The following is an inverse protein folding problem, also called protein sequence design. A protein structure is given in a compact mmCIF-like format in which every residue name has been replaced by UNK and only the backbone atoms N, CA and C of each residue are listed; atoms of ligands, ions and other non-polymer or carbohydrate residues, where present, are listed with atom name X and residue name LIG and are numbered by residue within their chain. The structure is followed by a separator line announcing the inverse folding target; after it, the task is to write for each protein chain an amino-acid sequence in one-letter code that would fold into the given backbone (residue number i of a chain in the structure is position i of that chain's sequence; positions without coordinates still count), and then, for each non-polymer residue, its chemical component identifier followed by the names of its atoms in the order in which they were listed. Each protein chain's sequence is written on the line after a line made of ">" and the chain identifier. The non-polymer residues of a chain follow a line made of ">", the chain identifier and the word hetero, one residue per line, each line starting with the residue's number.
data_IF_634549047444
#
_entry.id   IF_634549047444
#
_cell.length_a   1.000
_cell.length_b   1.000
_cell.length_c   1.000
_cell.angle_alpha   90.00
_cell.angle_beta   90.00
_cell.angle_gamma   90.00
#
_symmetry.space_group_name_H-M   'P 1'
#
loop_
_entity.id
_entity.type
_entity.pdbx_description
1 polymer ?
#
# COMPACT_ATOMS: atom_id res chain seq x y z
N UNK A 1 -7.56 9.77 40.32
CA UNK A 1 -7.41 10.92 39.15
C UNK A 1 -7.15 10.30 38.03
N UNK A 2 -8.08 10.63 36.69
CA UNK A 2 -8.36 10.63 35.01
C UNK A 2 -6.88 11.43 34.78
N UNK A 3 -6.49 10.42 33.67
CA UNK A 3 -5.33 11.12 32.87
C UNK A 3 -6.35 11.15 30.97
N UNK A 4 -6.38 12.29 29.99
CA UNK A 4 -7.07 11.85 28.76
C UNK A 4 -5.99 11.51 28.19
N UNK A 5 -5.69 10.89 27.53
CA UNK A 5 -5.13 10.24 26.51
C UNK A 5 -5.56 10.80 25.35
N UNK A 6 -4.11 11.37 24.15
CA UNK A 6 -5.03 12.48 23.42
C UNK A 6 -3.78 11.33 22.17
N UNK A 7 -4.05 11.25 20.94
CA UNK A 7 -3.06 10.47 19.84
C UNK A 7 -2.64 11.24 18.99
N UNK A 8 -1.01 11.80 19.27
CA UNK A 8 -0.75 12.82 18.31
C UNK A 8 -0.10 11.74 17.06
N UNK A 9 0.08 12.79 15.55
CA UNK A 9 0.62 12.12 14.80
C UNK A 9 -0.17 10.87 14.19
N UNK A 10 -1.68 10.72 13.99
CA UNK A 10 -1.51 9.18 13.53
C UNK A 10 -1.14 9.12 12.23
N UNK A 11 -0.69 7.53 12.27
CA UNK A 11 -0.39 7.36 10.57
C UNK A 11 -1.71 6.68 9.89
N UNK A 12 -2.30 7.23 8.90
CA UNK A 12 -3.20 6.91 8.31
C UNK A 12 -3.39 5.23 7.49
N UNK A 13 -3.96 4.63 7.31
CA UNK A 13 -4.20 3.87 6.83
C UNK A 13 -5.54 3.39 6.19
N UNK A 14 -5.88 3.08 4.79
CA UNK A 14 -7.15 2.96 4.06
C UNK A 14 -7.13 1.52 3.81
N UNK A 15 -8.24 0.86 4.21
CA UNK A 15 -8.62 -0.21 3.95
C UNK A 15 -10.18 -0.43 3.06
N UNK A 16 -10.42 -1.08 1.88
CA UNK A 16 -11.65 -0.43 1.33
C UNK A 16 -12.40 -1.80 2.20
N UNK A 17 -14.08 -1.08 2.27
CA UNK A 17 -15.14 -2.20 2.93
C UNK A 17 -15.69 -2.93 1.86
N UNK A 18 -15.60 -2.50 0.64
CA UNK A 18 -16.26 -3.10 -0.47
C UNK A 18 -14.98 -3.87 -1.58
N UNK A 19 -15.71 -4.91 -1.98
CA UNK A 19 -14.16 -5.82 -2.85
C UNK A 19 -14.71 -6.25 -3.95
N UNK A 20 -13.46 -5.57 -4.64
CA UNK A 20 -13.44 -6.21 -6.39
C UNK A 20 -13.39 -7.44 -6.63
N UNK A 21 -14.15 -7.79 -7.18
CA UNK A 21 -13.45 -9.73 -7.57
C UNK A 21 -13.18 -9.71 -9.34
N UNK A 22 -11.95 -9.74 -9.52
CA UNK A 22 -11.24 -10.38 -11.03
C UNK A 22 -12.34 -11.07 -11.60
N UNK A 23 -12.69 -10.42 -12.97
CA UNK A 23 -13.41 -11.91 -13.54
C UNK A 23 -12.85 -12.23 -14.86
N UNK A 24 -13.00 -13.45 -15.42
CA UNK A 24 -12.06 -14.73 -16.08
C UNK A 24 -11.29 -14.23 -17.04
N UNK A 25 -11.61 -12.80 -17.74
CA UNK A 25 -10.82 -12.22 -18.54
C UNK A 25 -9.17 -11.26 -17.68
N UNK A 26 -9.71 -11.03 -16.85
CA UNK A 26 -8.50 -10.24 -15.89
C UNK A 26 -7.61 -10.97 -15.61
N UNK A 27 -8.01 -12.16 -14.69
CA UNK A 27 -7.28 -13.44 -14.67
C UNK A 27 -6.57 -14.40 -15.63
N UNK A 28 -7.19 -13.97 -16.42
CA UNK A 28 -5.83 -14.73 -18.00
C UNK A 28 -5.18 -13.67 -18.52
N UNK A 29 -5.74 -12.44 -18.40
CA UNK A 29 -4.14 -11.09 -18.21
C UNK A 29 -3.70 -11.49 -17.53
N UNK A 30 -4.00 -11.57 -16.10
CA UNK A 30 -2.56 -11.64 -15.07
C UNK A 30 -2.34 -12.90 -15.46
N UNK A 31 -2.42 -14.01 -15.69
CA UNK A 31 -2.00 -15.28 -16.22
C UNK A 31 -0.58 -15.08 -17.08
N UNK A 32 -1.01 -13.95 -18.30
CA UNK A 32 -0.44 -13.81 -19.54
C UNK A 32 0.87 -12.58 -19.27
N UNK A 33 0.84 -12.11 -18.24
CA UNK A 33 2.02 -11.20 -18.14
C UNK A 33 3.47 -11.87 -17.64
N UNK A 34 4.15 -11.53 -18.43
CA UNK A 34 5.13 -11.99 -18.21
C UNK A 34 6.17 -11.74 -16.69
N UNK A 35 6.71 -12.33 -16.14
CA UNK A 35 7.78 -12.54 -14.95
C UNK A 35 9.13 -12.76 -14.68
N UNK A 36 9.38 -12.35 -13.78
CA UNK A 36 10.80 -12.49 -13.36
C UNK A 36 11.22 -12.38 -12.19
N UNK A 37 12.35 -12.83 -11.38
CA UNK A 37 12.77 -13.18 -10.22
C UNK A 37 13.15 -11.98 -9.55
N UNK A 38 12.55 -11.95 -8.15
CA UNK A 38 12.72 -10.39 -7.49
C UNK A 38 13.71 -11.33 -6.52
N UNK A 39 13.89 -10.49 -5.33
CA UNK A 39 14.76 -10.73 -4.04
C UNK A 39 14.22 -12.24 -3.33
N UNK A 40 12.87 -12.01 -2.75
CA UNK A 40 12.43 -13.35 -2.09
C UNK A 40 11.22 -13.86 -2.62
N UNK A 41 10.90 -13.45 -4.05
CA UNK A 41 9.50 -13.64 -4.69
C UNK A 41 9.76 -13.72 -6.34
N UNK A 42 8.49 -13.16 -6.99
CA UNK A 42 8.66 -13.22 -8.19
C UNK A 42 7.71 -11.92 -8.39
N UNK A 43 7.81 -10.81 -9.51
CA UNK A 43 7.31 -9.66 -10.36
C UNK A 43 6.68 -9.41 -11.22
N UNK A 44 6.15 -9.01 -11.92
CA UNK A 44 6.32 -8.41 -13.61
C UNK A 44 7.01 -7.92 -13.65
N UNK A 45 7.86 -8.15 -15.37
CA UNK A 45 8.96 -7.55 -15.63
C UNK A 45 8.41 -6.04 -16.42
N UNK A 46 7.39 -5.54 -15.71
CA UNK A 46 7.45 -4.05 -15.79
C UNK A 46 6.42 -3.79 -14.82
N UNK A 47 6.63 -2.33 -14.58
CA UNK A 47 6.12 -1.48 -13.85
C UNK A 47 4.68 -0.31 -14.49
N UNK A 48 4.14 -0.81 -15.15
CA UNK A 48 2.72 -0.23 -15.50
C UNK A 48 1.61 -0.92 -15.85
N UNK A 49 2.03 -2.42 -15.66
CA UNK A 49 0.55 -3.24 -15.95
C UNK A 49 -1.13 -2.19 -16.09
N UNK A 50 -1.29 -1.78 -15.33
CA UNK A 50 -2.34 -1.16 -15.15
C UNK A 50 -2.96 -0.02 -16.51
N UNK A 51 -1.77 -0.12 -17.65
CA UNK A 51 -2.03 0.73 -18.49
C UNK A 51 -2.84 -0.16 -19.98
N UNK A 52 -2.47 -1.31 -19.28
CA UNK A 52 -3.41 -2.41 -20.36
C UNK A 52 -4.96 -2.36 -20.09
N UNK A 53 -5.50 -2.89 -21.63
CA UNK A 53 -6.80 -2.76 -21.89
C UNK A 53 -7.71 -3.44 -21.09
N UNK A 54 -6.63 -4.52 -20.25
CA UNK A 54 -7.57 -5.57 -20.12
C UNK A 54 -7.75 -5.16 -18.35
N UNK A 55 -6.59 -4.64 -18.30
CA UNK A 55 -6.72 -3.55 -16.27
C UNK A 55 -7.72 -2.67 -16.25
N UNK A 56 -8.29 -1.86 -17.62
CA UNK A 56 -9.44 -0.93 -17.37
C UNK A 56 -10.64 -1.10 -16.34
N UNK A 57 -11.41 -2.29 -15.88
CA UNK A 57 -12.69 -2.50 -14.58
C UNK A 57 -11.41 -2.42 -13.29
N UNK A 58 -10.40 -3.08 -13.54
CA UNK A 58 -9.87 -2.94 -11.82
C UNK A 58 -8.91 -1.39 -11.70
N UNK A 59 -8.64 -0.45 -13.11
CA UNK A 59 -7.89 0.29 -12.79
C UNK A 59 -9.20 1.32 -11.82
N UNK A 60 -10.13 1.16 -12.79
CA UNK A 60 -11.39 2.53 -12.54
C UNK A 60 -11.74 1.92 -11.10
N UNK A 61 -11.50 0.68 -9.84
CA UNK A 61 -11.72 0.47 -8.94
C UNK A 61 -11.10 1.02 -7.75
N UNK A 62 -9.20 0.99 -8.55
CA UNK A 62 -8.43 1.38 -7.46
C UNK A 62 -8.41 3.05 -7.37
N UNK A 63 -8.05 3.70 -8.69
CA UNK A 63 -8.25 4.90 -9.03
C UNK A 63 -9.61 5.64 -7.67
N UNK A 64 -11.08 5.11 -8.23
CA UNK A 64 -12.01 5.79 -6.94
C UNK A 64 -11.63 5.60 -5.91
N UNK A 65 -11.09 4.21 -5.47
CA UNK A 65 -10.97 4.64 -3.80
C UNK A 65 -9.79 5.12 -3.11
N UNK A 66 -8.61 5.27 -4.14
CA UNK A 66 -7.52 6.28 -4.19
C UNK A 66 -8.14 7.40 -3.79
N UNK A 67 -8.62 8.46 -4.84
CA UNK A 67 -9.14 9.42 -4.86
C UNK A 67 -9.92 9.46 -3.61
N UNK A 68 -10.75 8.98 -3.37
CA UNK A 68 -11.47 8.95 -2.05
C UNK A 68 -10.75 8.97 -0.83
N UNK A 69 -9.82 8.01 -1.07
CA UNK A 69 -9.14 8.42 0.67
C UNK A 69 -8.05 9.74 -0.13
N UNK A 70 -7.67 9.68 -0.97
CA UNK A 70 -7.04 11.20 -1.14
C UNK A 70 -7.95 12.28 -0.39
N UNK A 71 -8.65 12.59 -0.72
CA UNK A 71 -9.43 13.77 -0.77
C UNK A 71 -10.27 13.58 0.79
N UNK A 72 -10.29 13.04 1.46
CA UNK A 72 -11.06 12.50 2.88
C UNK A 72 -9.88 13.16 3.93
N UNK A 73 -8.65 12.64 3.46
CA UNK A 73 -7.45 12.52 4.23
C UNK A 73 -6.72 13.27 3.82
N UNK A 74 -6.30 14.00 3.16
CA UNK A 74 -5.11 15.04 2.28
C UNK A 74 -5.82 16.69 2.63
N UNK A 75 -7.33 16.32 2.71
CA UNK A 75 -8.23 17.99 1.92
C UNK A 75 -6.87 18.47 1.00
N UNK A 76 -6.81 18.23 -0.13
CA UNK A 76 -5.93 18.68 -1.37
C UNK A 76 -6.43 19.94 -1.49
N UNK A 77 -5.84 20.76 -2.52
CA UNK A 77 -6.26 22.50 -2.72
C UNK A 77 -7.27 22.02 -3.58
N UNK A 78 -7.97 22.68 -4.17
CA UNK A 78 -8.66 22.75 -5.64
C UNK A 78 -8.01 22.22 -7.11
N UNK A 79 -8.54 21.57 -7.63
CA UNK A 79 -7.88 21.05 -9.40
C UNK A 79 -6.76 19.89 -8.76
N UNK A 80 -6.44 19.78 -7.63
CA UNK A 80 -5.15 18.93 -6.93
C UNK A 80 -5.56 17.12 -7.43
N UNK A 81 -4.93 16.44 -7.92
CA UNK A 81 -5.29 15.06 -8.67
C UNK A 81 -4.22 14.18 -7.67
N UNK A 82 -4.34 13.01 -8.00
CA UNK A 82 -3.63 11.88 -7.56
C UNK A 82 -3.77 10.72 -8.47
N UNK A 83 -2.03 10.16 -8.82
CA UNK A 83 -2.59 9.50 -10.10
C UNK A 83 -1.78 8.08 -9.80
N UNK A 84 -2.37 7.41 -10.31
CA UNK A 84 -1.31 6.13 -10.28
C UNK A 84 -0.22 5.87 -11.32
N UNK A 85 1.31 6.23 -11.18
CA UNK A 85 2.22 6.15 -12.01
C UNK A 85 2.81 4.97 -12.27
N UNK A 86 3.07 3.39 -11.32
CA UNK A 86 3.60 2.47 -11.10
C UNK A 86 2.67 1.55 -11.35
N UNK A 87 2.85 0.48 -11.46
CA UNK A 87 1.87 -0.96 -11.49
C UNK A 87 2.77 -2.32 -11.43
N UNK A 88 2.42 -2.75 -10.47
CA UNK A 88 2.91 -4.26 -10.72
C UNK A 88 1.94 -5.41 -10.07
N UNK A 89 2.56 -6.98 -10.59
CA UNK A 89 1.86 -7.63 -10.04
C UNK A 89 3.18 -8.79 -8.72
N UNK A 90 2.86 -8.88 -7.92
CA UNK A 90 3.86 -9.74 -7.10
C UNK A 90 3.26 -11.17 -7.18
N UNK A 91 4.20 -12.22 -7.00
CA UNK A 91 3.51 -13.78 -7.15
C UNK A 91 4.52 -14.05 -6.39
N UNK A 92 3.62 -15.05 -5.20
CA UNK A 92 4.86 -15.40 -4.19
C UNK A 92 4.18 -17.36 -3.58
N UNK A 93 4.85 -18.12 -4.04
CA UNK A 93 4.33 -19.32 -3.63
C UNK A 93 5.38 -19.67 -2.07
N UNK A 94 4.78 -21.14 -1.10
CA UNK A 94 5.36 -21.06 -0.21
C UNK A 94 6.38 -21.19 0.30
N UNK A 95 6.81 -20.54 1.29
CA UNK A 95 8.11 -20.20 1.81
C UNK A 95 8.73 -18.78 1.09
N UNK A 96 8.18 -18.41 0.20
CA UNK A 96 8.48 -16.78 -0.21
C UNK A 96 7.37 -15.39 0.47
N UNK A 97 8.53 -14.68 0.36
CA UNK A 97 8.22 -13.32 1.14
C UNK A 97 8.39 -12.00 1.07
N UNK A 98 7.86 -11.22 1.30
CA UNK A 98 8.27 -9.89 0.51
C UNK A 98 9.68 -8.74 2.00
N UNK A 99 10.52 -8.30 1.42
CA UNK A 99 11.72 -7.90 2.79
C UNK A 99 10.71 -6.42 2.45
N UNK A 100 11.15 -6.09 4.28
CA UNK A 100 10.73 -4.55 5.03
C UNK A 100 11.67 -3.45 3.57
N UNK A 101 10.62 -2.61 3.25
CA UNK A 101 11.16 -1.96 2.16
C UNK A 101 10.20 -0.76 2.75
N UNK A 102 10.01 0.45 1.75
CA UNK A 102 9.18 1.62 1.39
C UNK A 102 9.42 2.19 -0.32
N UNK A 103 8.68 2.96 -0.70
CA UNK A 103 8.74 3.35 -1.76
C UNK A 103 9.04 4.89 -2.03
N UNK A 104 10.14 4.94 -2.62
CA UNK A 104 10.70 6.42 -2.92
C UNK A 104 9.74 6.93 -4.35
N UNK A 105 9.71 8.15 -4.29
CA UNK A 105 9.35 9.09 -5.05
C UNK A 105 8.02 8.47 -5.72
N UNK A 106 6.91 8.43 -4.39
CA UNK A 106 5.60 8.20 -4.41
C UNK A 106 4.47 8.59 -2.98
N UNK A 107 3.54 8.85 -3.21
CA UNK A 107 3.40 10.04 -2.14
C UNK A 107 1.92 8.98 -1.28
N UNK A 108 1.39 8.00 -2.00
CA UNK A 108 0.44 7.00 -1.62
C UNK A 108 1.04 5.97 -2.33
N UNK A 109 1.26 4.13 -1.65
CA UNK A 109 1.53 2.98 -2.33
C UNK A 109 0.24 2.32 -2.19
N UNK A 110 -1.04 1.72 -2.73
CA UNK A 110 -1.61 0.81 -2.67
C UNK A 110 -1.82 -0.62 -3.16
N UNK A 111 -2.04 -1.19 -2.22
CA UNK A 111 -2.23 -2.87 -2.81
C UNK A 111 -3.09 -3.48 -2.83
N UNK A 112 -3.36 -4.30 -3.92
CA UNK A 112 -4.92 -4.69 -4.38
C UNK A 112 -3.92 -6.41 -4.28
N UNK A 113 -5.29 -7.07 -3.27
CA UNK A 113 -5.02 -8.85 -3.45
C UNK A 113 -6.16 -9.63 -4.34
N UNK A 114 -5.65 -9.73 -5.38
CA UNK A 114 -6.18 -10.60 -6.04
C UNK A 114 -6.37 -12.15 -6.06
N UNK A 115 -5.68 -12.93 -5.03
CA UNK A 115 -5.55 -14.16 -4.52
C UNK A 115 -4.89 -14.13 -3.33
N UNK A 116 -5.33 -14.04 -2.40
CA UNK A 116 -4.78 -14.64 -1.22
C UNK A 116 -4.60 -16.10 -0.33
N UNK A 117 -3.56 -15.99 0.49
CA UNK A 117 -3.28 -17.66 0.88
C UNK A 117 -4.34 -17.20 2.46
N UNK A 118 -4.35 -18.64 3.26
CA UNK A 118 -4.72 -18.52 4.30
C UNK A 118 -4.17 -17.99 5.53
N UNK A 119 -4.33 -16.66 6.36
CA UNK A 119 -3.67 -16.01 7.56
C UNK A 119 -2.46 -15.29 6.27
N UNK A 120 -3.15 -14.88 5.15
CA UNK A 120 -2.40 -13.84 4.60
C UNK A 120 -2.15 -12.51 5.48
N UNK A 121 -1.01 -11.46 5.19
CA UNK A 121 -1.59 -10.72 5.99
C UNK A 121 -0.28 -9.40 5.26
N UNK A 122 -0.41 -8.39 5.84
CA UNK A 122 0.75 -7.38 5.59
C UNK A 122 1.46 -6.44 6.49
N UNK A 123 2.30 -6.26 7.13
CA UNK A 123 3.25 -6.46 8.29
C UNK A 123 3.93 -4.27 8.21
N UNK A 124 3.46 -3.44 9.19
CA UNK A 124 4.13 -2.21 8.67
C UNK A 124 4.77 -1.73 10.22
N UNK A 125 5.35 -0.95 9.84
CA UNK A 125 6.59 -0.75 11.04
C UNK A 125 6.74 0.95 11.17
N UNK A 126 6.58 0.98 12.85
CA UNK A 126 6.40 2.63 13.00
C UNK A 126 7.56 3.30 12.43
N UNK A 127 7.50 4.45 11.94
CA UNK A 127 8.61 5.49 11.91
C UNK A 127 9.58 5.62 13.00
N UNK A 128 10.76 5.35 12.89
CA UNK A 128 12.37 5.11 13.82
C UNK A 128 12.03 6.40 14.43
N UNK A 129 11.40 7.49 13.95
CA UNK A 129 11.23 8.65 15.48
C UNK A 129 9.62 8.60 15.94
N UNK A 130 8.50 7.82 16.24
CA UNK A 130 7.64 7.70 17.02
C UNK A 130 7.81 6.08 17.21
N UNK A 131 8.54 5.65 17.54
CA UNK A 131 8.18 3.92 17.79
C UNK A 131 9.01 4.35 19.27
N UNK A 132 8.21 3.06 20.22
CA UNK A 132 9.11 2.82 21.79
C UNK A 132 10.23 3.29 22.31
N UNK A 133 10.72 2.90 20.91
CA UNK A 133 12.53 2.93 21.02
C UNK A 133 12.99 4.64 21.66
N UNK A 134 11.86 5.43 21.99
CA UNK A 134 12.49 6.23 22.19
C UNK A 134 13.14 6.33 24.46
N UNK A 135 12.66 5.38 24.46
CA UNK A 135 12.66 5.06 26.04
C UNK A 135 13.78 4.36 25.83
N UNK A 136 14.14 2.90 25.26
CA UNK A 136 15.13 2.36 25.51
C UNK A 136 14.92 1.17 26.16
N UNK A 137 13.97 1.49 27.02
CA UNK A 137 13.68 0.50 28.77
C UNK A 137 12.57 -0.71 28.22
N UNK A 138 12.49 -1.43 28.52
CA UNK A 138 11.57 -2.48 28.33
C UNK A 138 10.55 -2.44 29.57
N UNK A 139 9.33 -1.82 29.09
CA UNK A 139 8.56 -1.25 30.29
C UNK A 139 7.64 -2.79 30.14
N UNK A 140 7.38 -3.48 29.95
CA UNK A 140 6.34 -5.02 29.34
C UNK A 140 5.68 -5.18 30.73
N UNK A 141 4.76 -4.65 31.04
CA UNK A 141 3.67 -5.39 32.11
C UNK A 141 3.73 -6.66 31.31
N UNK A 142 2.13 -7.91 32.29
CA UNK A 142 1.09 -8.19 31.56
C UNK A 142 0.41 -8.18 30.20
N UNK A 143 0.09 -6.48 30.52
CA UNK A 143 -0.85 -6.34 28.93
C UNK A 143 0.24 -5.17 28.23
N UNK A 144 0.18 -5.85 26.96
CA UNK A 144 0.89 -5.16 25.63
C UNK A 144 -0.37 -3.98 25.50
N UNK A 145 0.33 -2.11 25.28
CA UNK A 145 -0.71 -1.62 24.92
C UNK A 145 -0.32 -1.47 23.28
N UNK A 146 -1.50 -0.41 22.79
CA UNK A 146 -0.69 -0.01 21.47
C UNK A 146 0.31 0.78 21.12
N UNK A 147 1.30 1.54 22.02
CA UNK A 147 1.88 2.04 22.11
C UNK A 147 3.69 1.23 22.40
N UNK A 148 3.08 -0.23 22.26
CA UNK A 148 4.59 -1.07 22.75
C UNK A 148 4.89 -1.33 21.25
N UNK A 149 3.67 -1.69 20.69
CA UNK A 149 3.94 -2.01 19.19
C UNK A 149 5.41 -1.85 18.23
N UNK A 150 5.77 -2.89 18.00
CA UNK A 150 7.37 -2.50 17.06
C UNK A 150 6.90 -2.55 15.87
N UNK A 151 5.71 -3.27 15.81
CA UNK A 151 5.02 -3.32 14.31
C UNK A 151 3.51 -3.56 14.84
N UNK A 152 2.67 -3.65 13.37
CA UNK A 152 1.61 -3.70 13.01
C UNK A 152 1.30 -4.82 11.82
N UNK A 153 0.16 -6.01 12.45
CA UNK A 153 0.52 -7.24 11.27
C UNK A 153 -1.27 -6.45 11.10
N UNK A 154 -1.57 -6.64 9.78
CA UNK A 154 -2.91 -6.16 8.76
C UNK A 154 -3.44 -7.45 8.49
N UNK A 155 -4.46 -7.98 8.50
CA UNK A 155 -4.94 -9.14 7.77
C UNK A 155 -5.50 -8.85 6.45
N UNK A 156 -5.31 -9.52 5.64
CA UNK A 156 -6.02 -9.10 3.99
C UNK A 156 -6.82 -9.77 3.45
N UNK A 157 -7.72 -9.76 2.90
CA UNK A 157 -8.52 -10.70 2.18
C UNK A 157 -8.71 -10.41 0.56
N UNK A 158 -9.06 -11.59 0.06
CA UNK A 158 -8.86 -11.65 -1.51
C UNK A 158 -10.28 -10.39 -2.30
N UNK A 159 -9.70 -9.65 -2.99
CA UNK A 159 -10.44 -8.22 -3.35
C UNK A 159 -10.33 -7.25 -2.57
N UNK A 160 -9.22 -7.27 -1.49
CA UNK A 160 -9.47 -5.86 -0.88
C UNK A 160 -8.08 -5.10 -1.50
N UNK A 161 -8.21 -3.64 -0.81
CA UNK A 161 -7.50 -3.07 -1.64
C UNK A 161 -7.14 -2.43 -0.33
N UNK A 162 -5.64 -2.37 0.19
CA UNK A 162 -5.50 -1.52 0.99
C UNK A 162 -4.42 0.17 0.52
N UNK A 163 -4.27 1.12 1.48
CA UNK A 163 -4.11 2.52 1.09
C UNK A 163 -3.13 3.00 2.36
N UNK A 164 -1.83 3.68 1.61
CA UNK A 164 -1.58 4.21 2.90
C UNK A 164 0.36 4.92 2.66
N UNK A 165 0.89 5.56 3.29
CA UNK A 165 1.71 6.95 2.98
C UNK A 165 2.84 5.66 2.31
N UNK A 166 3.57 6.05 1.24
CA UNK A 166 4.46 5.44 0.57
C UNK A 166 5.31 5.48 1.45
N UNK A 167 5.85 6.57 2.32
CA UNK A 167 7.17 6.03 2.96
C UNK A 167 7.26 5.24 4.54
N UNK A 168 5.89 4.54 4.67
CA UNK A 168 5.64 3.39 5.89
C UNK A 168 6.55 2.07 5.03
N UNK A 169 7.14 2.16 6.23
CA UNK A 169 7.72 0.53 5.78
C UNK A 169 7.09 -0.32 6.13
N UNK A 170 7.63 -1.45 5.34
CA UNK A 170 6.40 -2.74 5.34
C UNK A 170 7.18 -3.70 4.47
N UNK A 171 6.69 -5.01 5.20
CA UNK A 171 6.59 -6.21 4.62
C UNK A 171 5.48 -7.18 4.15
N UNK A 172 5.86 -8.51 3.61
CA UNK A 172 4.75 -9.31 3.54
C UNK A 172 5.79 -10.47 4.41
N UNK A 173 5.25 -11.41 5.36
CA UNK A 173 5.98 -12.57 6.07
C UNK A 173 5.82 -13.67 4.91
N UNK A 174 6.59 -14.94 5.26
CA UNK A 174 7.01 -15.80 4.42
C UNK A 174 5.86 -16.43 3.95
N UNK A 175 5.16 -16.80 2.64
CA UNK A 175 3.87 -17.11 2.60
C UNK A 175 3.81 -18.84 3.26
N UNK A 176 2.76 -19.07 3.71
CA UNK A 176 2.54 -20.16 4.38
C UNK A 176 1.21 -20.78 3.62
N UNK A 177 1.24 -22.01 2.41
CA UNK A 177 0.31 -22.12 2.07
C UNK A 177 0.53 -23.63 1.00
N UNK A 178 -0.49 -24.21 0.79
CA UNK A 178 -0.72 -25.59 0.04
C UNK A 178 0.48 -25.53 -0.93
N UNK A 179 0.48 -26.72 -1.04
CA UNK A 179 1.87 -26.93 -2.45
C UNK A 179 0.52 -26.88 -3.58
N UNK A 180 1.04 -25.38 -4.53
CA UNK A 180 0.43 -25.31 -5.89
C UNK A 180 -0.40 -24.02 -5.73
N UNK A 181 -0.92 -23.64 -4.52
CA UNK A 181 -1.11 -22.13 -3.97
C UNK A 181 -0.17 -20.88 -4.46
N UNK A 182 -0.87 -19.90 -4.99
CA UNK A 182 0.09 -18.80 -5.48
C UNK A 182 -0.81 -17.85 -4.80
N UNK A 183 0.06 -16.70 -3.64
CA UNK A 183 -0.28 -15.51 -2.97
C UNK A 183 -0.46 -14.23 -4.20
N UNK A 184 -1.19 -13.48 -4.71
CA UNK A 184 -1.04 -12.94 -5.63
C UNK A 184 -1.61 -11.06 -5.31
N UNK A 185 -0.53 -10.49 -5.70
CA UNK A 185 -1.19 -9.05 -5.10
C UNK A 185 -0.68 -8.53 -6.43
N UNK A 186 -1.43 -6.41 -6.52
CA UNK A 186 -1.07 -6.09 -7.27
C UNK A 186 -0.42 -4.63 -6.19
N UNK A 187 0.40 -4.32 -6.32
CA UNK A 187 1.04 -2.80 -6.11
C UNK A 187 1.54 -1.58 -7.03
N UNK A 188 1.17 -0.46 -6.54
CA UNK A 188 0.93 0.32 -7.19
C UNK A 188 1.26 1.54 -6.54
N UNK A 189 2.13 2.51 -6.90
CA UNK A 189 2.56 4.16 -6.39
C UNK A 189 1.87 5.04 -7.15
N UNK A 190 1.86 6.05 -6.53
CA UNK A 190 1.42 7.47 -6.67
C UNK A 190 1.85 9.02 -6.51
N UNK A 191 1.30 9.48 -7.69
CA UNK A 191 2.25 10.94 -7.03
C UNK A 191 1.12 12.00 -7.77
N UNK A 192 1.03 12.94 -6.82
CA UNK A 192 0.27 14.28 -7.12
C UNK A 192 0.35 15.24 -8.24
N UNK A 193 -0.58 15.27 -9.13
CA UNK A 193 -0.18 17.04 -9.89
C UNK A 193 -1.65 17.72 -9.37
N UNK A 194 -1.06 18.93 -9.90
CA UNK A 194 -1.46 20.23 -9.38
C UNK A 194 -0.84 21.54 -8.91
N UNK A 195 -1.13 22.55 -8.74
CA UNK A 195 -0.70 23.49 -8.02
C UNK A 195 -0.48 23.52 -6.70
N UNK A 196 0.64 23.63 -5.74
CA UNK A 196 0.40 23.39 -4.39
C UNK A 196 1.01 24.94 -4.01
N UNK A 197 0.86 25.34 -2.50
CA UNK A 197 1.64 26.50 -1.96
C UNK A 197 0.92 27.57 -1.95
N UNK A 198 1.19 28.90 -2.07
CA UNK A 198 0.83 30.16 -1.54
C UNK A 198 1.66 31.38 -2.32
N UNK A 199 0.75 32.19 -3.05
CA UNK A 199 1.77 33.18 -4.08
C UNK A 199 2.70 34.50 -2.77
N UNK A 200 1.70 34.46 -1.56
CA UNK A 200 2.26 34.89 -0.46
C UNK A 200 3.42 34.91 0.39
N UNK A 201 3.69 33.01 0.43
CA UNK A 201 4.70 32.58 0.90
C UNK A 201 5.83 32.59 -0.38
N UNK A 202 5.61 32.55 -1.62
CA UNK A 202 6.64 32.55 -2.53
C UNK A 202 6.68 31.27 -2.66
N UNK A 203 5.98 30.47 -2.57
CA UNK A 203 6.66 28.88 -2.20
C UNK A 203 5.90 28.17 -3.17
N UNK A 204 5.01 28.69 -4.29
CA UNK A 204 4.09 27.68 -5.02
C UNK A 204 4.85 26.98 -5.92
N UNK A 205 4.55 25.75 -6.41
CA UNK A 205 4.83 24.49 -6.90
C UNK A 205 3.83 24.11 -8.00
N UNK A 206 4.08 24.18 -9.08
CA UNK A 206 3.27 23.29 -9.98
C UNK A 206 3.80 21.52 -10.43
N UNK A 207 3.38 20.41 -9.85
CA UNK A 207 3.86 18.89 -10.08
C UNK A 207 2.82 19.01 -11.69
N UNK A 208 3.50 17.90 -12.54
CA UNK A 208 2.80 17.58 -13.73
C UNK A 208 3.23 16.36 -13.46
N UNK A 209 2.27 15.14 -13.83
CA UNK A 209 2.89 13.61 -13.65
C UNK A 209 2.71 13.42 -15.31
N UNK A 210 4.35 12.78 -16.07
CA UNK A 210 4.00 12.72 -17.27
C UNK A 210 3.81 11.10 -17.62
N UNK A 211 2.81 11.69 -18.28
CA UNK A 211 2.07 10.10 -19.02
C UNK A 211 3.23 9.57 -20.14
N UNK A 212 3.68 8.80 -20.27
CA UNK A 212 4.56 8.61 -21.31
C UNK A 212 4.17 7.09 -22.32
#
# INVERSE_FOLDING_TARGET
>A
MSVNISHLFPIILGKTNERYEVGPLEKEWVSSLARDRNHLNTITTRADVLKDKEAAPLFRFLQQNLDTFFHENYNPPEGAKIKIVQSWFNFAKKGQAHHKHFHPNSFISGVYYLNCVENDCIVFYPPSQTGPSISRLHLWGDHATPYHNLETVVDVCTGELILFPSTLEHSVPSVVTVDGEERISLAFNTFVEGTFGEDRFKNKLTIKVIDD
#
